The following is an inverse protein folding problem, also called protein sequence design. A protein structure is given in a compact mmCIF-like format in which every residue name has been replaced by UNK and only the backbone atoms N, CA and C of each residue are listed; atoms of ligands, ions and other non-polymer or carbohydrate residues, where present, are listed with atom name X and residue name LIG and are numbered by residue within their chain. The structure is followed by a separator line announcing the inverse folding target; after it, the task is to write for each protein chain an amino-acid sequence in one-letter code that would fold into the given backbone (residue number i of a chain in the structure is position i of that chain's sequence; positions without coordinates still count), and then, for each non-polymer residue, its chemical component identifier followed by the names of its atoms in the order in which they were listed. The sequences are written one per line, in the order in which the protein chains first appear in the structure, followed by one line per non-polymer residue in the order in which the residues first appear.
data_IF_403503016329
#
_entry.id   IF_403503016329
#
_cell.length_a   1.000
_cell.length_b   1.000
_cell.length_c   1.000
_cell.angle_alpha   90.00
_cell.angle_beta   90.00
_cell.angle_gamma   90.00
#
_symmetry.space_group_name_H-M   'P 1'
#
loop_
_entity.id
_entity.type
_entity.pdbx_description
1 polymer ?
#
# COMPACT_ATOMS: atom_id res chain seq x y z
N UNK A 1 18.50 18.96 -14.39
CA UNK A 1 18.27 17.13 -15.42
C UNK A 1 16.83 16.94 -14.39
N UNK A 2 15.53 17.25 -14.98
CA UNK A 2 14.40 16.80 -14.41
C UNK A 2 14.77 15.77 -14.67
N UNK A 3 14.49 14.39 -13.73
CA UNK A 3 14.05 13.09 -13.97
C UNK A 3 12.66 13.11 -13.87
N UNK A 4 12.30 12.48 -15.55
CA UNK A 4 10.96 11.87 -15.65
C UNK A 4 10.07 11.09 -14.62
N UNK A 5 10.34 11.40 -13.69
CA UNK A 5 9.13 9.88 -12.65
C UNK A 5 7.97 9.58 -13.88
N UNK A 6 8.28 9.05 -14.97
CA UNK A 6 7.00 8.38 -15.51
C UNK A 6 6.72 7.18 -14.15
N UNK A 7 5.62 7.02 -13.54
CA UNK A 7 5.34 5.90 -12.95
C UNK A 7 4.08 5.56 -13.49
N UNK A 8 4.54 4.53 -14.76
CA UNK A 8 3.73 3.71 -15.38
C UNK A 8 2.92 2.98 -14.67
N UNK A 9 1.44 3.90 -14.29
CA UNK A 9 0.66 3.32 -13.53
C UNK A 9 -0.40 2.78 -14.97
N UNK A 10 0.38 1.40 -15.33
CA UNK A 10 -0.66 0.77 -16.57
C UNK A 10 -1.68 0.03 -15.49
N UNK A 11 -3.06 0.54 -16.13
CA UNK A 11 -4.20 -0.27 -15.61
C UNK A 11 -4.14 -1.62 -15.47
N UNK A 12 -4.74 -2.37 -14.47
CA UNK A 12 -5.08 -3.90 -14.38
C UNK A 12 -4.22 -5.05 -14.57
N UNK A 13 -4.06 -4.89 -13.19
CA UNK A 13 -3.21 -5.70 -12.40
C UNK A 13 -3.63 -5.90 -10.69
N UNK A 14 -4.11 -7.13 -10.18
CA UNK A 14 -4.26 -7.42 -8.33
C UNK A 14 -3.00 -6.98 -8.06
N UNK A 15 -1.99 -6.80 -8.66
CA UNK A 15 -0.61 -6.05 -8.04
C UNK A 15 0.57 -4.96 -9.23
N UNK A 16 0.93 -4.47 -8.07
CA UNK A 16 1.90 -2.86 -8.59
C UNK A 16 2.86 -3.34 -7.66
N UNK A 17 4.26 -2.94 -8.61
CA UNK A 17 5.27 -2.86 -8.49
C UNK A 17 5.91 -1.75 -8.55
N UNK A 18 6.12 -1.12 -6.88
CA UNK A 18 6.74 0.56 -7.13
C UNK A 18 8.65 0.24 -6.25
N UNK A 19 9.46 0.92 -7.76
CA UNK A 19 10.22 0.54 -7.38
C UNK A 19 11.05 1.94 -6.85
N UNK A 20 11.54 2.29 -5.19
CA UNK A 20 12.06 3.32 -4.92
C UNK A 20 13.54 3.67 -5.30
N UNK A 21 14.47 4.30 -5.72
CA UNK A 21 15.25 4.87 -5.66
C UNK A 21 16.30 4.52 -4.45
N UNK A 22 15.92 4.41 -3.20
CA UNK A 22 16.94 4.44 -1.94
C UNK A 22 16.22 3.26 -0.75
N UNK A 23 15.29 2.54 -1.71
CA UNK A 23 14.66 1.04 -0.66
C UNK A 23 14.99 0.02 -1.08
N UNK A 24 14.97 -0.06 -3.01
CA UNK A 24 14.73 -0.91 -3.73
C UNK A 24 13.35 -1.14 -4.16
N UNK A 25 12.81 -2.26 -4.60
CA UNK A 25 11.74 -2.60 -5.37
C UNK A 25 11.03 -3.02 -4.04
N UNK A 26 9.87 -2.68 -3.69
CA UNK A 26 8.42 -2.90 -2.98
C UNK A 26 7.75 -3.27 -4.10
N UNK A 27 7.38 -4.68 -4.06
CA UNK A 27 6.14 -4.97 -4.96
C UNK A 27 5.05 -5.21 -3.93
N UNK A 28 3.93 -4.69 -4.02
CA UNK A 28 2.46 -4.77 -3.36
C UNK A 28 1.74 -5.95 -4.12
N UNK A 29 1.20 -6.73 -3.35
CA UNK A 29 0.29 -7.76 -4.58
C UNK A 29 -0.91 -7.53 -3.45
N UNK A 30 -1.92 -7.58 -4.56
CA UNK A 30 -3.86 -7.61 -3.87
C UNK A 30 -4.16 -8.14 -4.77
N UNK A 31 -4.69 -9.40 -4.43
CA UNK A 31 -5.44 -11.06 -5.15
C UNK A 31 -6.90 -10.79 -4.52
N UNK A 32 -7.30 -9.30 -4.56
CA UNK A 32 -9.02 -8.71 -4.30
C UNK A 32 -9.75 -7.98 -5.07
N UNK A 33 -10.46 -8.10 -5.81
CA UNK A 33 -11.39 -7.85 -7.16
C UNK A 33 -11.76 -6.73 -6.89
N UNK A 34 -12.44 -6.75 -5.50
CA UNK A 34 -12.93 -5.51 -4.70
C UNK A 34 -12.30 -4.20 -3.78
N UNK A 35 -10.98 -4.53 -4.08
CA UNK A 35 -9.77 -3.84 -3.54
C UNK A 35 -9.07 -2.64 -4.48
N UNK A 36 -9.31 -1.83 -4.74
CA UNK A 36 -8.93 -0.43 -5.79
C UNK A 36 -7.20 -0.30 -4.82
N UNK A 37 -6.07 -0.22 -5.67
CA UNK A 37 -5.06 0.35 -5.17
C UNK A 37 -5.31 2.32 -5.67
N UNK A 38 -5.26 3.13 -4.69
CA UNK A 38 -5.67 4.20 -5.15
C UNK A 38 -4.18 4.85 -4.85
N UNK A 39 -3.22 4.47 -4.07
CA UNK A 39 -2.00 5.02 -4.35
C UNK A 39 -0.67 4.28 -3.68
N UNK A 40 0.39 4.12 -4.69
CA UNK A 40 1.26 3.79 -3.71
C UNK A 40 2.81 4.85 -3.68
N UNK A 41 3.27 5.55 -2.80
CA UNK A 41 4.69 6.66 -2.67
C UNK A 41 5.75 6.20 -1.76
N UNK A 42 6.53 6.67 -1.32
CA UNK A 42 7.37 7.20 -0.14
C UNK A 42 6.70 7.69 0.63
N UNK A 43 7.14 7.27 1.99
CA UNK A 43 6.14 8.38 2.73
C UNK A 43 6.67 9.60 3.07
N UNK A 44 6.15 10.52 3.68
CA UNK A 44 6.75 12.03 3.90
C UNK A 44 8.31 11.99 4.65
N UNK A 45 7.73 11.39 5.68
CA UNK A 45 8.71 11.12 6.77
C UNK A 45 8.79 9.84 6.98
N UNK A 46 10.35 9.18 7.47
CA UNK A 46 10.63 7.77 8.24
C UNK A 46 11.11 7.12 6.12
N UNK A 47 11.23 6.16 6.87
CA UNK A 47 12.22 5.00 5.80
C UNK A 47 10.65 4.20 5.58
N UNK A 48 9.80 4.80 5.12
CA UNK A 48 8.51 3.84 4.68
C UNK A 48 7.54 4.30 3.00
N UNK A 49 6.80 3.59 3.14
CA UNK A 49 6.09 3.60 1.55
C UNK A 49 4.70 3.37 2.19
N UNK A 50 3.88 4.32 1.49
CA UNK A 50 2.62 4.66 2.01
C UNK A 50 1.98 3.99 0.61
N UNK A 51 0.70 3.21 1.65
CA UNK A 51 -0.12 2.25 -0.11
C UNK A 51 -1.43 2.60 0.54
N UNK A 52 -2.53 3.36 -0.07
CA UNK A 52 -3.66 3.79 -0.29
C UNK A 52 -4.47 2.88 -1.01
N UNK A 53 -5.55 2.37 -0.40
CA UNK A 53 -6.67 0.96 -0.55
C UNK A 53 -7.75 1.42 -0.67
N UNK A 54 -9.10 1.29 -0.83
CA UNK A 54 -10.33 1.36 -1.34
C UNK A 54 -11.25 0.27 -1.27
N UNK A 55 -11.91 -0.04 -0.27
CA UNK A 55 -12.89 -1.74 -0.74
C UNK A 55 -14.23 -0.78 -1.29
N UNK A 56 -14.55 -1.48 -2.76
CA UNK A 56 -15.28 -1.11 -3.34
C UNK A 56 -16.41 -2.12 -2.98
N UNK A 57 -16.42 -3.07 -2.41
CA UNK A 57 -17.70 -3.48 -1.90
C UNK A 57 -18.94 -3.22 -1.20
N UNK A 58 -20.13 -3.61 -1.72
CA UNK A 58 -21.02 -3.80 -0.77
C UNK A 58 -20.77 -3.87 0.66
N UNK A 59 -20.56 -5.35 1.34
CA UNK A 59 -20.07 -5.86 2.37
C UNK A 59 -18.70 -5.92 3.19
N UNK A 60 -18.77 -5.63 3.75
CA UNK A 60 -17.30 -5.84 4.79
C UNK A 60 -16.30 -6.91 4.24
N UNK A 61 -15.16 -7.46 4.05
CA UNK A 61 -14.34 -7.82 3.83
C UNK A 61 -12.67 -8.13 4.20
N UNK A 62 -12.06 -9.28 4.33
CA UNK A 62 -10.71 -9.41 4.44
C UNK A 62 -9.69 -8.73 3.81
N UNK A 63 -8.75 -7.84 3.94
CA UNK A 63 -7.60 -7.96 3.48
C UNK A 63 -6.73 -9.11 3.23
N UNK A 64 -6.49 -9.12 1.68
CA UNK A 64 -5.35 -10.05 1.42
C UNK A 64 -4.66 -9.41 0.80
N UNK A 65 -3.86 -8.81 1.75
CA UNK A 65 -2.63 -8.09 1.17
C UNK A 65 -0.86 -8.78 1.28
N UNK A 66 -0.21 -8.57 -0.02
CA UNK A 66 1.06 -9.21 -0.10
C UNK A 66 2.23 -8.18 -0.55
N UNK A 67 3.17 -8.16 0.50
CA UNK A 67 4.37 -7.30 0.37
C UNK A 67 5.57 -7.93 0.60
N UNK A 68 6.27 -7.97 -0.86
CA UNK A 68 7.08 -7.90 -0.78
C UNK A 68 8.61 -7.58 -1.37
N UNK A 69 9.55 -7.15 -0.32
CA UNK A 69 11.02 -6.25 -0.41
C UNK A 69 12.11 -6.83 -1.11
N UNK A 70 12.45 -6.41 -2.03
CA UNK A 70 13.66 -7.54 -2.93
C UNK A 70 15.04 -7.68 -2.05
N UNK A 71 15.16 -6.44 -1.00
CA UNK A 71 16.42 -6.45 0.25
C UNK A 71 16.28 -6.38 1.57
N UNK A 72 15.09 -6.38 1.96
CA UNK A 72 14.66 -6.43 3.09
C UNK A 72 13.32 -7.15 3.88
N UNK A 73 13.45 -7.33 5.05
CA UNK A 73 11.82 -8.06 5.47
C UNK A 73 10.73 -6.70 5.54
N UNK A 74 9.85 -6.53 4.91
CA UNK A 74 8.54 -6.15 5.44
C UNK A 74 8.78 -5.85 6.67
N UNK A 75 9.06 -5.09 7.77
CA UNK A 75 8.92 -5.18 8.76
C UNK A 75 8.12 -5.40 9.69
N UNK A 76 6.48 -4.35 9.24
CA UNK A 76 5.53 -4.09 10.01
C UNK A 76 4.81 -3.38 8.81
N UNK A 77 3.22 -3.12 8.99
CA UNK A 77 2.65 -2.62 8.19
C UNK A 77 1.20 -1.90 9.21
N UNK A 78 1.40 -0.58 9.27
CA UNK A 78 0.53 0.32 10.37
C UNK A 78 -0.19 0.61 9.45
N UNK A 79 -1.64 1.31 10.32
CA UNK A 79 -2.65 1.82 9.66
C UNK A 79 -2.25 3.56 9.73
N UNK A 80 -2.55 4.19 8.97
CA UNK A 80 -1.93 5.86 8.75
C UNK A 80 -3.34 6.71 8.35
N UNK A 81 -3.41 7.84 8.88
CA UNK A 81 -4.26 8.46 8.29
C UNK A 81 -4.21 9.35 7.17
N UNK A 82 -4.71 9.82 6.05
CA UNK A 82 -4.56 10.41 4.48
C UNK A 82 -3.30 11.81 4.96
N UNK A 83 -3.05 11.95 6.42
CA UNK A 83 -1.90 13.22 6.89
C UNK A 83 -0.41 11.83 6.80
N UNK A 84 -0.48 10.54 6.38
CA UNK A 84 0.37 9.34 7.16
C UNK A 84 0.85 9.87 8.75
N UNK A 85 -0.13 10.40 9.35
CA UNK A 85 0.25 9.78 10.89
C UNK A 85 0.08 8.32 10.96
N UNK A 86 0.31 7.62 11.92
CA UNK A 86 0.05 6.61 12.36
C UNK A 86 -0.68 6.43 13.47
N UNK A 87 -1.63 5.83 12.96
CA UNK A 87 -2.78 5.77 14.58
C UNK A 87 -2.71 4.28 15.21
N UNK A 88 -2.93 3.36 14.56
CA UNK A 88 -2.57 1.93 15.22
C UNK A 88 -1.95 0.92 14.54
N UNK A 89 -1.62 -0.35 14.79
CA UNK A 89 -0.76 -1.05 14.30
C UNK A 89 -2.42 -1.95 12.97
N UNK A 90 -1.77 -2.17 11.85
CA UNK A 90 -2.62 -2.84 10.68
C UNK A 90 -3.05 -4.00 11.18
N UNK A 91 -4.54 -4.25 11.58
CA UNK A 91 -4.75 -5.87 11.87
C UNK A 91 -5.18 -6.57 10.59
N UNK A 92 -4.25 -7.38 9.91
CA UNK A 92 -4.66 -7.58 8.54
C UNK A 92 -5.83 -8.88 8.91
N UNK A 93 -6.32 -9.36 9.70
CA UNK A 93 -7.36 -10.09 9.92
C UNK A 93 -8.81 -9.34 10.63
N UNK A 94 -8.87 -8.52 10.58
CA UNK A 94 -9.55 -7.15 10.95
C UNK A 94 -10.49 -7.38 9.70
N UNK A 95 -11.74 -7.23 9.78
CA UNK A 95 -13.03 -7.08 8.80
C UNK A 95 -13.01 -5.47 8.34
N UNK A 96 -12.70 -5.74 6.78
CA UNK A 96 -12.42 -3.94 6.31
C UNK A 96 -14.18 -3.67 5.96
N UNK A 97 -14.24 -2.54 6.25
CA UNK A 97 -15.93 -2.25 6.34
C UNK A 97 -16.06 -1.61 4.90
N UNK A 98 -17.41 -2.11 4.29
CA UNK A 98 -17.35 -2.03 2.69
C UNK A 98 -17.42 -0.09 2.44
N UNK A 99 -16.87 0.43 1.14
CA UNK A 99 -17.02 1.38 0.74
C UNK A 99 -15.80 2.57 1.80
N UNK A 100 -14.84 1.62 2.48
CA UNK A 100 -13.87 2.49 2.72
C UNK A 100 -12.20 2.52 2.47
N UNK A 101 -11.80 3.73 2.69
CA UNK A 101 -10.32 3.74 2.51
C UNK A 101 -9.38 3.84 3.90
N UNK A 102 -8.45 2.69 3.38
CA UNK A 102 -7.20 2.39 4.04
C UNK A 102 -5.42 3.14 3.70
N UNK A 103 -5.21 3.81 4.47
CA UNK A 103 -4.15 4.43 4.21
C UNK A 103 -3.07 3.73 5.26
N UNK A 104 -2.49 2.87 4.74
CA UNK A 104 -0.90 1.90 4.91
C UNK A 104 0.25 2.46 4.95
N UNK A 105 0.57 2.47 6.26
CA UNK A 105 2.20 2.79 6.39
C UNK A 105 3.29 1.70 6.46
N UNK A 106 3.97 1.17 5.57
CA UNK A 106 4.83 -0.01 5.38
C UNK A 106 6.01 0.61 5.92
N UNK A 107 6.54 0.00 6.86
CA UNK A 107 8.07 0.08 7.03
C UNK A 107 8.99 -0.94 6.50
N UNK A 108 10.16 -1.08 6.07
CA UNK A 108 11.15 -1.68 5.26
C UNK A 108 12.13 -1.47 5.46
#
# INVERSE_FOLDING_TARGET
MKKNILNLLTKIANSVQLSLPYCGALKVSLNDENILLTAVKPALSGNGIIVRLYNVSSSGQKLQLKCNHHNRRVSQIHLSNAREKMIEPFDLQGLWPAFSLKTLFILV
#
